data_IF_110411919470
#
_entry.id   IF_110411919470
#
_cell.length_a   1.000
_cell.length_b   1.000
_cell.length_c   1.000
_cell.angle_alpha   90.00
_cell.angle_beta   90.00
_cell.angle_gamma   90.00
#
_symmetry.space_group_name_H-M   'P 1'
#
loop_
_entity.id
_entity.type
_entity.pdbx_description
1 polymer ?
#
# COMPACT_ATOMS: atom_id res chain seq x y z
N UNK A 1 -3.03 -4.34 -8.17
CA UNK A 1 -3.22 -2.66 -8.86
C UNK A 1 -2.58 -1.89 -9.19
N UNK A 2 -2.08 -1.31 -10.41
CA UNK A 2 -0.94 -0.73 -11.12
C UNK A 2 -1.64 0.93 -10.42
N UNK A 3 -1.97 0.86 -9.38
CA UNK A 3 -2.43 2.17 -9.10
C UNK A 3 -1.20 3.18 -7.93
N UNK A 4 -0.10 2.26 -7.57
CA UNK A 4 0.97 3.15 -6.80
C UNK A 4 0.14 3.63 -5.44
N UNK A 5 1.09 4.11 -4.78
CA UNK A 5 0.76 4.39 -3.68
C UNK A 5 0.01 5.89 -3.20
N UNK A 6 0.43 6.64 -4.48
CA UNK A 6 -0.37 7.88 -4.17
C UNK A 6 -1.82 7.48 -4.67
N UNK A 7 -1.88 6.52 -5.72
CA UNK A 7 -3.62 6.39 -5.69
C UNK A 7 -4.15 5.98 -3.88
N UNK A 8 -3.67 4.99 -3.87
CA UNK A 8 -3.92 4.37 -2.63
C UNK A 8 -4.17 5.48 -0.86
N UNK A 9 -3.39 6.35 -0.96
CA UNK A 9 -3.64 7.44 -0.16
C UNK A 9 -4.82 8.13 -0.14
N UNK A 10 -4.67 9.06 -1.73
CA UNK A 10 -5.94 9.06 -1.98
C UNK A 10 -7.47 8.75 -1.83
N UNK A 11 -7.44 7.71 -1.99
CA UNK A 11 -8.18 6.68 -1.86
C UNK A 11 -8.83 6.54 -0.26
N UNK A 12 -8.12 6.55 0.87
CA UNK A 12 -8.11 6.54 2.29
C UNK A 12 -8.48 8.23 2.48
N UNK A 13 -7.64 8.67 1.86
CA UNK A 13 -8.54 10.66 2.38
C UNK A 13 -9.90 10.25 1.76
N UNK A 14 -10.24 10.34 0.65
CA UNK A 14 -11.75 10.43 0.03
C UNK A 14 -12.41 9.39 0.89
N UNK A 15 -12.08 8.45 0.97
CA UNK A 15 -13.27 7.50 1.86
C UNK A 15 -13.32 8.29 3.38
N UNK A 16 -12.23 8.65 3.93
CA UNK A 16 -12.56 9.31 5.38
C UNK A 16 -13.71 10.51 5.00
N UNK A 17 -13.11 11.31 3.85
CA UNK A 17 -13.97 12.54 3.72
C UNK A 17 -15.57 12.16 3.64
N UNK A 18 -15.35 11.47 2.59
CA UNK A 18 -16.96 10.42 2.12
C UNK A 18 -17.65 10.13 3.55
N UNK A 19 -17.04 9.26 4.17
CA UNK A 19 -18.22 8.50 5.17
C UNK A 19 -18.50 9.81 6.36
N UNK A 20 -17.21 10.77 6.49
CA UNK A 20 -17.43 11.91 7.37
C UNK A 20 -19.01 13.09 7.11
N UNK A 21 -18.66 12.82 6.07
CA UNK A 21 -19.60 13.90 5.13
C UNK A 21 -20.85 13.40 4.10
N UNK A 22 -21.13 12.32 4.21
CA UNK A 22 -22.21 12.11 3.25
C UNK A 22 -22.49 10.60 3.49
N UNK A 23 -21.98 9.92 3.79
CA UNK A 23 -21.85 7.84 3.87
C UNK A 23 -22.65 7.64 5.46
N UNK A 24 -23.62 9.01 5.92
CA UNK A 24 -24.21 8.05 7.01
C UNK A 24 -25.28 7.51 7.07
N UNK A 25 -24.94 7.03 6.09
CA UNK A 25 -26.75 6.37 5.54
C UNK A 25 -26.57 4.82 5.30
N UNK A 26 -25.54 4.18 6.10
CA UNK A 26 -25.59 2.64 6.41
C UNK A 26 -25.75 2.15 8.12
N UNK A 27 -27.30 2.49 8.09
CA UNK A 27 -27.65 2.45 9.35
C UNK A 27 -27.83 0.83 10.19
N UNK A 28 -27.48 -0.13 9.05
CA UNK A 28 -27.53 -1.11 9.66
C UNK A 28 -26.45 -2.01 9.83
N UNK A 29 -24.94 -1.14 9.23
CA UNK A 29 -23.74 -1.78 9.39
C UNK A 29 -23.12 -2.66 8.52
N UNK A 30 -23.83 -2.71 7.09
CA UNK A 30 -23.66 -3.59 5.85
C UNK A 30 -22.70 -3.50 5.72
N UNK A 31 -22.21 -2.40 5.41
CA UNK A 31 -21.43 -2.22 4.02
C UNK A 31 -19.61 -1.82 5.03
N UNK A 32 -19.47 -1.45 5.87
CA UNK A 32 -18.55 -0.86 6.37
C UNK A 32 -18.64 -1.54 8.21
N UNK A 33 -17.78 -2.26 8.29
CA UNK A 33 -17.81 -3.02 9.59
C UNK A 33 -16.85 -2.10 10.61
N UNK A 34 -17.07 -1.03 10.73
CA UNK A 34 -16.33 0.07 11.58
C UNK A 34 -16.50 -0.70 13.30
N UNK A 35 -15.65 -1.02 13.82
CA UNK A 35 -15.33 -0.74 15.05
C UNK A 35 -15.71 0.36 15.72
N UNK A 36 -15.90 0.60 17.10
CA UNK A 36 -16.39 1.63 18.37
C UNK A 36 -15.26 3.05 18.09
N UNK A 37 -15.67 4.03 17.51
CA UNK A 37 -14.32 5.16 16.99
C UNK A 37 -13.85 4.95 15.66
N UNK A 38 -13.56 3.82 15.73
CA UNK A 38 -12.53 3.49 14.15
C UNK A 38 -12.80 4.51 13.27
N UNK A 39 -11.70 5.14 12.92
CA UNK A 39 -11.53 6.01 11.20
C UNK A 39 -11.93 5.34 10.28
N UNK A 40 -11.85 5.54 9.24
CA UNK A 40 -11.53 4.75 7.93
C UNK A 40 -10.06 4.37 8.26
N UNK A 41 -9.39 5.51 8.17
CA UNK A 41 -7.79 5.37 8.34
C UNK A 41 -7.29 4.22 9.11
N UNK A 42 -8.11 3.90 10.30
CA UNK A 42 -7.74 3.14 11.48
C UNK A 42 -8.29 1.55 10.47
N UNK A 43 -9.39 1.49 9.93
CA UNK A 43 -10.44 0.27 9.20
C UNK A 43 -9.24 -0.04 8.15
N UNK A 44 -8.97 0.92 6.97
CA UNK A 44 -7.78 0.62 6.07
C UNK A 44 -6.82 -0.06 6.96
N UNK A 45 -5.66 0.64 8.01
CA UNK A 45 -4.43 -0.17 8.55
C UNK A 45 -4.85 -1.14 9.16
N UNK A 46 -6.13 -1.72 9.71
CA UNK A 46 -6.36 -3.12 10.24
C UNK A 46 -6.45 -4.07 9.38
N UNK A 47 -6.91 -3.70 8.11
CA UNK A 47 -7.09 -4.85 6.81
C UNK A 47 -5.58 -5.22 6.30
N UNK A 48 -5.36 -4.31 6.23
CA UNK A 48 -3.42 -3.92 6.17
C UNK A 48 -2.46 -5.28 7.05
N UNK A 49 -3.15 -4.93 8.48
CA UNK A 49 -2.32 -5.55 9.33
C UNK A 49 -2.71 -6.88 9.07
N UNK A 50 -3.77 -7.70 8.76
CA UNK A 50 -4.72 -8.44 8.95
C UNK A 50 -3.84 -9.15 7.58
N UNK A 51 -3.19 -9.21 6.08
CA UNK A 51 -2.57 -9.05 5.23
C UNK A 51 -3.93 -9.14 4.11
N UNK A 52 -5.13 -8.11 3.96
CA UNK A 52 -6.13 -8.62 3.37
C UNK A 52 -6.31 -7.25 2.32
N UNK A 53 -5.05 -6.49 2.07
CA UNK A 53 -4.89 -5.39 1.26
C UNK A 53 -3.26 -5.30 0.72
N UNK A 54 -3.12 -5.05 -0.20
CA UNK A 54 -1.89 -5.41 -1.45
C UNK A 54 -2.02 -4.27 -2.25
N UNK A 55 -0.80 -3.71 -2.71
CA UNK A 55 -1.02 -2.22 -3.45
C UNK A 55 0.38 -2.78 -4.12
N UNK A 56 0.32 -2.67 -5.62
CA UNK A 56 1.61 -2.88 -6.76
C UNK A 56 2.24 -1.28 -6.27
N UNK A 57 3.47 -1.06 -6.36
CA UNK A 57 4.32 0.01 -6.52
C UNK A 57 5.70 0.10 -7.01
N UNK A 58 5.89 1.16 -7.78
CA UNK A 58 6.90 1.52 -8.42
C UNK A 58 8.10 1.71 -7.29
N UNK A 59 10.14 1.26 -8.15
CA UNK A 59 10.44 2.01 -7.07
C UNK A 59 10.71 3.39 -6.98
N UNK A 60 10.49 3.95 -8.25
CA UNK A 60 10.67 5.82 -7.67
C UNK A 60 9.14 6.34 -7.00
N UNK A 61 8.69 6.04 -7.26
CA UNK A 61 7.46 6.49 -6.28
C UNK A 61 7.46 7.57 -5.35
N UNK A 62 7.50 8.80 -5.13
CA UNK A 62 7.85 9.96 -4.82
C UNK A 62 6.94 9.83 -3.15
N UNK A 63 5.21 9.39 -3.70
CA UNK A 63 4.31 9.43 -2.52
C UNK A 63 4.68 7.87 -1.77
N UNK A 64 5.52 7.26 -2.04
CA UNK A 64 5.68 6.10 -1.37
C UNK A 64 6.21 5.62 0.60
N UNK A 65 7.13 6.80 0.57
CA UNK A 65 7.24 6.93 1.86
C UNK A 65 6.12 7.62 2.84
N UNK A 66 5.73 8.53 1.82
CA UNK A 66 4.81 9.08 3.09
C UNK A 66 3.19 8.27 2.82
N UNK A 67 3.18 7.36 1.92
CA UNK A 67 2.54 5.95 2.60
C UNK A 67 2.78 4.80 3.15
N UNK A 68 3.79 4.71 3.52
CA UNK A 68 4.58 3.87 4.51
C UNK A 68 4.49 4.37 5.91
N UNK A 69 4.67 5.85 6.01
CA UNK A 69 4.33 6.41 7.51
C UNK A 69 2.88 6.40 7.80
N UNK A 70 1.85 5.96 6.77
CA UNK A 70 0.33 6.63 6.95
C UNK A 70 -0.24 4.53 7.34
N UNK A 71 0.41 4.16 6.91
CA UNK A 71 -0.57 2.44 7.18
C UNK A 71 0.36 1.84 7.27
N UNK A 72 1.96 1.94 7.13
CA UNK A 72 2.72 0.90 7.46
C UNK A 72 3.58 0.25 6.18
N UNK A 73 4.22 -0.52 6.02
CA UNK A 73 5.04 -1.02 5.26
C UNK A 73 4.47 -2.08 4.38
N UNK A 74 3.90 -3.01 5.33
CA UNK A 74 2.76 -4.12 4.79
C UNK A 74 2.07 -4.68 3.33
N UNK A 75 1.12 -3.35 3.11
CA UNK A 75 0.50 -3.27 1.92
C UNK A 75 1.45 -3.35 0.76
N UNK A 76 2.63 -2.64 0.14
CA UNK A 76 3.48 -2.26 -0.73
C UNK A 76 4.37 -3.28 -1.13
N UNK A 77 3.73 -3.92 -2.46
CA UNK A 77 4.78 -4.64 -3.19
C UNK A 77 5.19 -4.20 -4.60
N UNK A 78 6.96 -4.60 -4.64
CA UNK A 78 7.11 -3.91 -6.03
C UNK A 78 6.50 -4.88 -7.04
N UNK A 79 6.34 -3.64 -7.99
CA UNK A 79 5.59 -4.09 -9.30
C UNK A 79 6.82 -3.19 -10.43
N UNK A 80 7.01 -3.43 -11.81
CA UNK A 80 7.80 -3.01 -12.42
C UNK A 80 6.83 -2.76 -13.35
N UNK A 81 5.81 -3.37 -13.91
CA UNK A 81 4.55 -2.63 -14.98
C UNK A 81 5.03 -3.56 -16.10
N UNK A 82 6.34 -4.54 -16.24
CA UNK A 82 7.12 -5.46 -17.35
C UNK A 82 6.05 -6.18 -17.93
N UNK A 83 5.41 -5.97 -19.22
CA UNK A 83 6.76 -5.57 -20.01
C UNK A 83 5.63 -4.26 -20.71
N UNK A 84 4.99 -3.77 -20.17
CA UNK A 84 4.71 -2.27 -20.98
C UNK A 84 5.77 -1.27 -21.21
N UNK A 85 5.59 -0.43 -20.64
CA UNK A 85 6.69 0.72 -20.95
C UNK A 85 7.96 0.47 -20.11
N UNK A 86 8.21 -0.88 -19.43
CA UNK A 86 9.68 -1.01 -19.02
C UNK A 86 10.18 -2.31 -19.69
N UNK A 87 11.91 -2.46 -19.50
CA UNK A 87 12.55 -2.96 -20.12
C UNK A 87 13.63 -3.28 -19.14
N UNK A 88 14.28 -4.19 -18.92
CA UNK A 88 14.97 -5.46 -17.45
C UNK A 88 15.99 -3.71 -17.29
N UNK A 89 16.59 -3.11 -18.12
CA UNK A 89 17.35 -1.83 -17.57
C UNK A 89 16.54 -1.28 -16.56
N UNK A 90 15.16 -0.66 -17.45
CA UNK A 90 14.07 0.35 -16.20
C UNK A 90 14.15 -0.22 -14.99
N UNK A 91 13.74 -1.83 -15.08
CA UNK A 91 13.52 -2.42 -13.53
C UNK A 91 14.19 -2.46 -12.47
N UNK A 92 15.76 -2.60 -12.94
CA UNK A 92 16.85 -1.89 -12.40
C UNK A 92 16.71 -1.15 -11.60
N UNK A 93 16.99 0.16 -12.23
CA UNK A 93 17.07 1.48 -12.18
C UNK A 93 16.00 1.71 -11.20
N UNK A 94 14.48 1.37 -11.06
CA UNK A 94 13.93 1.72 -10.06
C UNK A 94 13.74 0.69 -8.71
N UNK A 95 14.66 -0.51 -8.71
CA UNK A 95 14.87 -1.07 -7.67
C UNK A 95 15.91 -0.33 -6.96
N UNK A 96 17.11 0.78 -7.61
CA UNK A 96 17.99 1.13 -7.14
C UNK A 96 17.54 2.44 -6.57
N UNK A 97 16.49 2.69 -7.03
CA UNK A 97 15.93 4.40 -6.58
C UNK A 97 15.23 3.93 -5.34
N UNK A 98 14.34 2.84 -5.44
CA UNK A 98 13.83 2.31 -4.10
C UNK A 98 14.90 2.03 -2.98
N UNK A 99 16.33 1.54 -3.50
CA UNK A 99 17.36 1.20 -2.84
C UNK A 99 17.95 3.00 -1.93
N UNK A 100 18.07 3.84 -3.13
CA UNK A 100 18.82 4.99 -2.33
C UNK A 100 17.63 5.65 -1.75
N UNK A 101 16.73 5.97 -1.61
CA UNK A 101 15.49 6.14 -0.79
C UNK A 101 15.82 6.71 0.45
N UNK A 102 16.45 7.45 0.93
CA UNK A 102 16.34 7.91 2.31
C UNK A 102 15.63 8.31 3.21
N UNK A 103 14.49 8.29 2.62
CA UNK A 103 13.04 8.82 3.69
C UNK A 103 12.59 7.60 4.00
N UNK A 104 13.18 6.10 3.48
CA UNK A 104 12.41 4.75 3.83
C UNK A 104 13.71 3.53 4.79
N UNK A 105 13.23 2.99 5.85
CA UNK A 105 14.45 2.31 6.49
C UNK A 105 14.96 1.23 5.52
N UNK A 106 15.55 0.58 6.32
CA UNK A 106 15.87 -0.84 5.48
C UNK A 106 14.99 -1.92 5.30
N UNK A 107 14.17 -1.86 6.53
CA UNK A 107 12.90 -2.76 7.03
C UNK A 107 11.98 -2.89 5.78
N UNK A 108 11.70 -0.91 5.46
CA UNK A 108 10.39 -0.86 4.48
C UNK A 108 10.68 -0.69 3.14
N UNK A 109 12.32 -0.89 2.65
CA UNK A 109 12.96 -1.13 1.55
C UNK A 109 13.09 -2.97 1.01
N UNK A 110 13.10 -3.65 2.07
CA UNK A 110 13.21 -5.26 1.98
C UNK A 110 11.88 -5.46 1.88
N UNK A 111 10.83 -5.08 2.47
CA UNK A 111 9.25 -5.04 2.74
C UNK A 111 8.99 -5.03 1.44
N UNK A 112 8.82 -3.99 1.21
CA UNK A 112 8.21 -3.72 -0.32
C UNK A 112 8.72 -4.33 -1.62
N UNK A 113 10.20 -4.52 -1.57
CA UNK A 113 11.25 -5.77 -2.68
C UNK A 113 10.93 -6.79 -2.92
N UNK A 114 10.74 -7.65 -1.62
CA UNK A 114 10.33 -9.62 -1.57
C UNK A 114 9.82 -9.44 -0.56
N UNK A 115 9.46 -9.26 0.63
CA UNK A 115 9.25 -9.84 1.99
C UNK A 115 7.54 -10.00 1.94
N UNK A 116 7.13 -8.57 1.32
CA UNK A 116 5.38 -8.58 0.69
C UNK A 116 4.68 -9.15 -0.15
N UNK A 117 5.58 -9.16 -0.94
CA UNK A 117 5.63 -10.37 -2.42
C UNK A 117 5.17 -12.00 -1.95
N UNK A 118 6.29 -12.48 -0.88
CA UNK A 118 6.35 -13.71 -0.16
C UNK A 118 5.56 -13.91 0.70
N UNK A 119 5.28 -13.07 1.46
CA UNK A 119 3.63 -13.13 1.71
C UNK A 119 2.67 -13.43 1.47
N UNK A 120 2.63 -12.24 0.59
CA UNK A 120 1.08 -12.60 -0.65
C UNK A 120 0.80 -13.54 -1.32
N UNK A 121 2.27 -14.57 -1.82
CA UNK A 121 1.89 -15.82 -2.40
C UNK A 121 2.54 -17.06 -1.77
N UNK A 122 2.47 -16.39 -0.23
CA UNK A 122 2.47 -17.38 0.39
C UNK A 122 3.67 -18.66 0.55
N UNK A 123 5.08 -17.39 -0.29
CA UNK A 123 6.15 -18.88 -0.31
C UNK A 123 7.16 -18.76 0.38
N UNK A 124 6.89 -17.91 1.62
CA UNK A 124 7.49 -18.70 2.86
C UNK A 124 7.75 -20.14 3.33
N UNK A 125 8.52 -20.44 3.34
CA UNK A 125 8.69 -22.08 3.58
C UNK A 125 8.64 -22.38 5.09
N UNK A 126 8.61 -22.96 5.73
CA UNK A 126 8.28 -23.38 6.92
C UNK A 126 9.90 -23.44 7.38
#
# INVERSE_FOLDING_TARGET
MEAGSGWFVNCIERFERSWNSHVQHDPRGRFLKLRDKESITDYVKRHVDEDRIFVGVEGDELTLPFAVSLVGNKPFIFSSDFPHEVNNETCKAELEELDENSRLTEADKDAVRYRNAERFYGLRGD
#
